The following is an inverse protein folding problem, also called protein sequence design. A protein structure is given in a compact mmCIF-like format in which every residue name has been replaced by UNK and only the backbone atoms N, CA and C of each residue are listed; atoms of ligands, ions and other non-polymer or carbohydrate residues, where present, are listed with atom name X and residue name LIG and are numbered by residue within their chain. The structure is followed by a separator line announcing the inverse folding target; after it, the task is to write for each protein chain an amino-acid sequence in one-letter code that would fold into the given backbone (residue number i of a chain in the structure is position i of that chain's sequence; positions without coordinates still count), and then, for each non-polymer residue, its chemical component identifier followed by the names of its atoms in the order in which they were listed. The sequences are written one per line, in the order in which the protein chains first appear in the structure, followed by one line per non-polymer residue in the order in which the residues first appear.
data_IF_713329409986
#
_entry.id   IF_713329409986
#
_cell.length_a   1.000
_cell.length_b   1.000
_cell.length_c   1.000
_cell.angle_alpha   90.00
_cell.angle_beta   90.00
_cell.angle_gamma   90.00
#
_symmetry.space_group_name_H-M   'P 1'
#
loop_
_entity.id
_entity.type
_entity.pdbx_description
1 polymer ?
#
# COMPACT_ATOMS: atom_id res chain seq x y z
N UNK A 1 -2.85 -4.47 22.17
CA UNK A 1 -1.29 -3.78 21.95
C UNK A 1 -1.22 -2.58 21.37
N UNK A 2 -0.78 -1.71 21.55
CA UNK A 2 -0.72 -0.29 21.48
C UNK A 2 0.40 0.35 20.49
N UNK A 3 1.24 -0.30 20.25
CA UNK A 3 2.99 -0.26 19.74
C UNK A 3 3.33 -1.47 19.26
N UNK A 4 3.72 -1.46 17.94
CA UNK A 4 4.12 -2.70 17.39
C UNK A 4 5.69 -2.16 16.84
N UNK A 5 6.54 -3.05 16.87
CA UNK A 5 7.56 -2.69 15.49
C UNK A 5 7.89 -4.13 15.62
N UNK A 6 8.13 -4.46 13.99
CA UNK A 6 7.88 -6.03 13.41
C UNK A 6 9.10 -5.79 12.52
N UNK A 7 10.32 -6.35 12.45
CA UNK A 7 11.25 -7.10 10.96
C UNK A 7 10.06 -8.05 10.60
N UNK A 8 10.44 -7.90 8.77
CA UNK A 8 10.27 -9.26 8.56
C UNK A 8 11.81 -8.98 6.94
N UNK A 9 11.61 -10.91 6.93
CA UNK A 9 12.61 -10.73 5.70
C UNK A 9 11.55 -11.85 4.64
N UNK A 10 11.50 -11.44 3.56
CA UNK A 10 10.85 -11.91 2.27
C UNK A 10 11.63 -12.98 1.65
N UNK A 11 10.99 -14.39 0.98
CA UNK A 11 11.82 -15.56 0.37
C UNK A 11 12.97 -14.55 -0.63
N UNK A 12 12.63 -13.84 -1.23
CA UNK A 12 13.29 -12.87 -2.41
C UNK A 12 14.60 -12.33 -1.52
N UNK A 13 14.81 -12.46 -0.57
CA UNK A 13 15.65 -11.65 0.51
C UNK A 13 15.64 -10.88 0.45
N UNK A 14 14.78 -10.14 0.14
CA UNK A 14 14.32 -8.52 0.68
C UNK A 14 14.31 -7.86 2.07
N UNK A 15 14.10 -7.31 2.98
CA UNK A 15 13.70 -7.28 4.05
C UNK A 15 12.87 -5.58 4.81
N UNK A 16 12.33 -5.48 5.55
CA UNK A 16 11.57 -4.79 5.88
C UNK A 16 11.03 -4.49 7.50
N UNK A 17 10.79 -3.20 7.81
CA UNK A 17 10.66 -3.04 9.29
C UNK A 17 8.83 -1.90 9.35
N UNK A 18 7.92 -2.74 10.06
CA UNK A 18 6.86 -2.26 10.09
C UNK A 18 6.49 -1.60 11.40
N UNK A 19 6.32 0.01 11.83
CA UNK A 19 6.01 0.12 12.95
C UNK A 19 4.19 0.83 13.10
N UNK A 20 3.97 0.27 13.92
CA UNK A 20 2.67 0.93 14.34
C UNK A 20 2.04 0.99 15.25
N UNK A 21 1.69 2.45 15.93
CA UNK A 21 1.54 2.76 17.33
C UNK A 21 -0.08 3.62 17.43
N UNK A 22 -0.43 3.45 18.35
CA UNK A 22 -1.93 4.00 18.49
C UNK A 22 -1.71 5.09 19.24
N UNK A 23 -0.47 5.16 20.12
CA UNK A 23 0.44 6.35 20.83
C UNK A 23 1.32 7.27 20.94
N UNK A 24 1.85 6.88 19.44
CA UNK A 24 2.32 8.34 18.91
C UNK A 24 1.59 9.51 18.75
N UNK A 25 1.58 10.44 20.03
CA UNK A 25 1.20 11.70 20.49
C UNK A 25 1.54 12.80 19.06
N UNK A 26 1.11 13.35 18.37
CA UNK A 26 1.28 13.98 16.78
C UNK A 26 1.44 13.76 16.43
N UNK A 27 1.08 12.86 15.80
CA UNK A 27 0.85 11.64 14.20
C UNK A 27 -0.70 11.14 14.35
N UNK A 28 -1.57 11.98 13.73
CA UNK A 28 -2.78 11.50 13.05
C UNK A 28 -2.99 9.59 12.81
N UNK A 29 -2.92 9.65 11.72
CA UNK A 29 -2.59 8.52 10.78
C UNK A 29 -1.05 8.14 10.44
N UNK A 30 -0.25 8.86 10.01
CA UNK A 30 0.90 8.95 9.85
C UNK A 30 1.25 7.79 8.89
N UNK A 31 0.82 7.43 7.93
CA UNK A 31 0.84 6.04 7.32
C UNK A 31 2.19 6.69 6.45
N UNK A 32 3.24 5.79 6.37
CA UNK A 32 4.40 6.48 5.09
C UNK A 32 4.49 4.99 4.70
N UNK A 33 4.72 5.18 3.03
CA UNK A 33 5.18 4.01 2.05
C UNK A 33 7.09 4.77 2.27
N UNK A 34 8.03 3.67 2.35
CA UNK A 34 9.22 3.70 1.89
C UNK A 34 9.63 2.40 1.28
N UNK A 35 10.39 2.97 -0.07
CA UNK A 35 10.57 1.32 -0.63
C UNK A 35 12.46 2.12 -1.09
N UNK A 36 13.47 0.84 -0.64
CA UNK A 36 14.22 1.25 -0.69
C UNK A 36 14.89 -0.20 -1.92
N UNK A 37 15.34 0.30 -3.26
CA UNK A 37 15.98 -0.81 -4.49
C UNK A 37 17.75 0.00 -4.37
N UNK A 38 17.96 -0.91 -5.54
CA UNK A 38 19.45 -0.93 -5.55
C UNK A 38 19.74 0.12 -6.94
N UNK A 39 18.55 1.25 -7.39
CA UNK A 39 18.75 1.91 -8.45
C UNK A 39 17.73 3.33 -7.71
N UNK A 40 17.64 3.13 -6.59
CA UNK A 40 16.26 4.11 -6.34
C UNK A 40 15.75 3.33 -4.79
N UNK A 41 14.72 4.71 -4.80
CA UNK A 41 13.91 5.04 -3.68
C UNK A 41 12.65 5.95 -3.80
N UNK A 42 11.85 5.06 -3.37
CA UNK A 42 10.13 5.79 -3.55
C UNK A 42 9.72 6.44 -2.19
N UNK A 43 9.72 7.34 -2.12
CA UNK A 43 8.72 7.90 -0.97
C UNK A 43 7.23 7.97 -0.97
N UNK A 44 6.31 7.93 -0.20
CA UNK A 44 4.74 8.34 -0.09
C UNK A 44 4.21 8.37 1.42
N UNK A 45 3.47 9.59 1.31
CA UNK A 45 2.87 9.71 2.73
C UNK A 45 1.53 9.76 2.58
N UNK A 46 0.49 9.33 3.35
CA UNK A 46 -1.08 8.87 2.92
C UNK A 46 -1.60 10.20 3.38
N UNK A 47 -0.99 11.40 4.27
CA UNK A 47 -1.50 12.73 4.72
C UNK A 47 -0.92 14.10 3.57
N UNK A 48 -0.49 13.17 2.52
CA UNK A 48 -0.01 14.10 1.54
C UNK A 48 -0.26 13.22 -0.13
N UNK A 49 -1.57 12.98 -0.17
CA UNK A 49 -1.73 11.91 -1.19
C UNK A 49 -1.32 11.86 -2.33
N UNK A 50 -1.66 12.80 -2.94
CA UNK A 50 -1.20 13.94 -4.11
C UNK A 50 0.23 13.72 -4.79
N UNK A 51 1.10 13.12 -3.67
CA UNK A 51 2.68 13.43 -4.00
C UNK A 51 3.52 12.09 -3.56
N UNK A 52 4.06 11.83 -4.92
CA UNK A 52 5.23 10.82 -4.34
C UNK A 52 6.96 11.12 -4.78
N UNK A 53 7.94 10.93 -3.94
CA UNK A 53 9.22 11.26 -4.52
C UNK A 53 10.12 9.91 -4.62
N UNK A 54 10.42 10.44 -6.01
CA UNK A 54 11.27 8.78 -6.25
C UNK A 54 12.72 10.03 -6.09
N UNK A 55 13.50 8.74 -5.11
CA UNK A 55 15.06 9.63 -5.06
C UNK A 55 15.66 8.24 -6.02
N UNK A 56 16.95 9.19 -6.63
CA UNK A 56 18.09 8.49 -7.29
C UNK A 56 19.49 8.24 -6.75
N UNK A 57 20.07 7.27 -7.13
CA UNK A 57 21.75 7.21 -6.85
C UNK A 57 22.67 7.98 -7.08
N UNK A 58 22.22 9.32 -7.89
CA UNK A 58 23.30 9.97 -8.47
C UNK A 58 22.59 11.67 -7.35
N UNK A 59 22.17 10.99 -6.50
CA UNK A 59 21.17 11.92 -5.35
C UNK A 59 20.33 12.93 -6.45
N UNK A 60 19.24 12.74 -7.09
CA UNK A 60 18.46 13.43 -7.47
C UNK A 60 17.05 13.39 -6.91
N UNK A 61 16.25 14.20 -6.72
CA UNK A 61 14.76 13.76 -6.00
C UNK A 61 13.67 14.07 -7.19
N UNK A 62 12.86 12.98 -7.88
CA UNK A 62 12.10 13.62 -8.31
C UNK A 62 10.47 13.43 -8.15
N UNK A 63 9.76 14.72 -7.63
CA UNK A 63 8.46 14.71 -7.11
C UNK A 63 7.53 14.46 -8.68
N UNK A 64 6.70 13.55 -7.97
CA UNK A 64 5.64 13.02 -8.96
C UNK A 64 4.23 13.22 -8.30
N UNK A 65 3.45 14.62 -9.26
CA UNK A 65 2.80 14.73 -8.77
C UNK A 65 1.04 13.74 -9.60
N UNK A 66 -0.10 13.96 -8.63
CA UNK A 66 -1.15 12.93 -9.40
C UNK A 66 -1.66 13.98 -10.34
N UNK A 67 -2.35 13.54 -11.18
CA UNK A 67 -2.67 14.16 -12.75
C UNK A 67 -1.95 14.95 -13.60
N UNK A 68 -0.71 14.51 -13.59
CA UNK A 68 0.25 15.14 -14.55
C UNK A 68 0.68 14.02 -15.39
N UNK A 69 0.93 13.69 -16.76
CA UNK A 69 1.16 12.82 -17.90
C UNK A 69 2.31 12.01 -17.71
N UNK A 70 2.86 11.65 -16.59
CA UNK A 70 3.62 10.53 -16.36
C UNK A 70 3.31 8.98 -15.96
N UNK A 71 1.99 9.25 -15.63
CA UNK A 71 0.62 8.21 -14.89
C UNK A 71 0.88 7.20 -15.81
N UNK A 72 1.16 5.65 -15.50
CA UNK A 72 1.14 4.19 -15.79
C UNK A 72 -0.34 4.37 -16.55
N UNK A 73 -0.91 3.79 -17.58
CA UNK A 73 -2.36 3.72 -17.85
C UNK A 73 -3.17 2.76 -16.89
N UNK A 74 -2.69 2.13 -16.48
CA UNK A 74 -3.40 1.14 -15.14
C UNK A 74 -3.63 1.88 -13.75
N UNK A 75 -2.99 2.98 -13.94
CA UNK A 75 -3.37 3.92 -12.33
C UNK A 75 -4.54 5.23 -13.72
N UNK A 76 -4.34 5.46 -14.12
CA UNK A 76 -5.38 6.36 -15.14
C UNK A 76 -6.67 6.49 -14.67
N UNK A 77 -6.93 5.29 -14.21
CA UNK A 77 -8.12 4.49 -14.20
C UNK A 77 -8.95 4.81 -12.49
N UNK A 78 -8.07 5.18 -11.72
CA UNK A 78 -8.41 5.67 -10.50
C UNK A 78 -8.34 7.32 -10.38
N UNK A 79 -7.86 7.98 -10.91
CA UNK A 79 -8.04 9.50 -10.94
C UNK A 79 -9.45 9.82 -11.85
N UNK A 80 -10.05 10.74 -10.67
CA UNK A 80 -11.05 11.33 -10.88
C UNK A 80 -11.49 12.39 -11.00
N UNK A 81 -10.55 12.93 -10.96
CA UNK A 81 -9.93 14.75 -11.14
C UNK A 81 -9.22 15.22 -11.95
N UNK A 82 -9.16 16.42 -12.40
CA UNK A 82 -7.84 16.82 -13.07
C UNK A 82 -7.05 16.79 -11.79
N UNK A 83 -5.73 17.43 -12.49
CA UNK A 83 -4.83 18.29 -11.44
C UNK A 83 -5.15 19.10 -10.69
N UNK A 84 -4.96 19.31 -9.40
CA UNK A 84 -5.00 20.77 -8.83
C UNK A 84 -6.37 20.54 -8.27
N UNK A 85 -6.94 19.31 -8.30
CA UNK A 85 -8.20 19.01 -7.10
C UNK A 85 -7.74 17.66 -6.72
N UNK A 86 -7.74 17.73 -5.14
CA UNK A 86 -7.47 17.36 -4.51
C UNK A 86 -8.57 15.74 -4.40
N UNK A 87 -7.75 14.59 -4.52
CA UNK A 87 -8.44 13.05 -4.04
C UNK A 87 -7.35 12.84 -3.20
N UNK A 88 -8.49 11.74 -2.13
CA UNK A 88 -7.85 11.30 -0.67
C UNK A 88 -8.46 9.68 -0.80
N UNK A 89 -8.60 9.71 0.82
CA UNK A 89 -9.42 8.87 1.49
C UNK A 89 -10.92 8.34 0.58
N UNK A 90 -11.43 8.67 0.45
CA UNK A 90 -13.15 9.09 -0.12
C UNK A 90 -12.65 8.52 -1.45
N UNK A 91 -12.21 8.74 -2.53
CA UNK A 91 -12.18 8.43 -3.57
C UNK A 91 -10.89 6.91 -3.94
N UNK A 92 -10.14 7.06 -3.06
CA UNK A 92 -9.37 5.57 -2.53
C UNK A 92 -10.73 4.31 -2.24
N UNK A 93 -11.36 4.70 -1.55
CA UNK A 93 -12.75 3.62 -1.10
C UNK A 93 -13.43 3.77 -2.45
N UNK A 94 -13.58 4.48 -2.86
CA UNK A 94 -15.18 4.59 -4.37
C UNK A 94 -14.21 3.67 -5.30
N UNK A 95 -12.68 3.91 -5.15
CA UNK A 95 -12.21 2.86 -6.06
C UNK A 95 -12.27 1.58 -6.25
N UNK A 96 -11.82 1.16 -4.91
CA UNK A 96 -12.12 -0.45 -4.69
C UNK A 96 -13.46 -0.67 -4.86
N UNK A 97 -14.75 -0.48 -4.35
CA UNK A 97 -15.86 -0.47 -4.91
C UNK A 97 -16.24 -0.49 -6.41
N UNK A 98 -15.57 0.52 -6.82
CA UNK A 98 -15.73 0.38 -8.34
C UNK A 98 -15.16 -0.65 -8.88
N UNK A 99 -13.73 -1.36 -8.42
CA UNK A 99 -13.44 -2.50 -9.17
C UNK A 99 -14.09 -3.87 -8.80
N UNK A 100 -14.47 -3.44 -7.64
CA UNK A 100 -15.22 -4.83 -7.44
C UNK A 100 -16.84 -4.88 -7.89
N UNK A 101 -17.50 -3.78 -8.23
CA UNK A 101 -19.12 -3.63 -9.02
C UNK A 101 -18.49 -4.29 -10.68
N UNK A 102 -17.20 -3.99 -11.15
CA UNK A 102 -16.81 -4.13 -12.20
C UNK A 102 -16.61 -5.78 -12.89
N UNK A 103 -15.44 -6.11 -11.52
CA UNK A 103 -15.73 -7.76 -11.68
C UNK A 103 -17.39 -8.27 -11.29
N UNK A 104 -18.07 -7.98 -10.60
CA UNK A 104 -19.62 -8.42 -11.04
C UNK A 104 -20.17 -8.16 -12.31
N UNK A 105 -19.61 -7.19 -12.62
CA UNK A 105 -20.57 -6.77 -14.37
C UNK A 105 -20.30 -7.48 -15.15
N UNK A 106 -18.86 -7.86 -14.94
CA UNK A 106 -18.37 -8.67 -16.06
C UNK A 106 -18.42 -10.28 -15.93
N UNK A 107 -18.92 -10.57 -14.45
CA UNK A 107 -18.97 -12.16 -14.08
C UNK A 107 -20.66 -11.82 -14.75
N UNK A 108 -21.74 -11.28 -14.75
CA UNK A 108 -22.90 -11.71 -15.14
C UNK A 108 -22.60 -11.28 -16.35
N UNK A 109 -21.82 -10.87 -17.38
CA UNK A 109 -21.74 -10.66 -18.92
C UNK A 109 -20.69 -11.90 -19.26
N UNK A 110 -20.36 -12.74 -18.24
CA UNK A 110 -19.77 -13.66 -19.06
C UNK A 110 -18.22 -13.67 -19.62
N UNK A 111 -18.18 -12.11 -19.36
CA UNK A 111 -16.57 -11.68 -19.65
C UNK A 111 -15.38 -11.49 -18.62
N UNK A 112 -15.68 -12.25 -17.42
CA UNK A 112 -14.70 -12.16 -16.31
C UNK A 112 -13.58 -12.67 -16.66
N UNK A 113 -12.25 -11.67 -16.25
CA UNK A 113 -11.15 -12.55 -16.25
C UNK A 113 -10.96 -12.22 -14.73
N UNK A 114 -9.76 -13.28 -14.37
CA UNK A 114 -8.87 -13.13 -12.99
C UNK A 114 -7.81 -11.28 -12.83
N UNK A 115 -7.83 -11.17 -13.83
CA UNK A 115 -6.64 -10.08 -14.02
C UNK A 115 -7.55 -8.52 -13.51
N UNK A 116 -8.62 -8.57 -13.93
CA UNK A 116 -10.06 -7.69 -13.32
C UNK A 116 -9.87 -7.53 -11.89
N UNK A 117 -9.42 -8.51 -11.28
CA UNK A 117 -9.07 -8.26 -9.55
C UNK A 117 -8.16 -7.35 -9.35
N UNK A 118 -8.35 -6.06 -9.08
CA UNK A 118 -7.68 -4.86 -8.59
C UNK A 118 -8.45 -4.23 -7.25
N UNK A 119 -8.73 -5.15 -6.01
CA UNK A 119 -8.91 -5.16 -5.10
C UNK A 119 -8.65 -6.02 -3.89
N UNK A 120 -8.30 -5.91 -2.63
CA UNK A 120 -8.08 -6.90 -1.88
C UNK A 120 -9.17 -8.02 -1.68
N UNK A 121 -8.37 -9.29 -1.93
CA UNK A 121 -9.26 -10.36 -1.82
C UNK A 121 -9.87 -10.95 -0.44
N UNK A 122 -10.20 -12.38 -0.08
CA UNK A 122 -10.27 -13.21 0.71
C UNK A 122 -9.03 -13.59 1.03
N UNK A 123 -7.80 -13.77 0.00
CA UNK A 123 -6.70 -14.30 0.84
C UNK A 123 -5.81 -13.28 1.42
N UNK A 124 -5.99 -11.93 0.75
CA UNK A 124 -5.06 -11.21 1.35
C UNK A 124 -5.96 -10.88 2.89
N UNK A 125 -6.86 -10.86 2.62
CA UNK A 125 -7.21 -10.67 4.14
C UNK A 125 -6.82 -11.98 5.11
N UNK A 126 -6.76 -13.32 4.80
CA UNK A 126 -6.20 -14.44 5.60
C UNK A 126 -4.82 -14.35 6.03
N UNK A 127 -3.93 -13.34 4.62
CA UNK A 127 -2.40 -13.48 4.91
C UNK A 127 -1.96 -12.34 6.27
N UNK A 128 -3.37 -11.27 6.21
CA UNK A 128 -3.48 -10.23 7.10
C UNK A 128 -3.44 -10.25 8.29
N UNK A 129 -4.60 -11.91 8.58
CA UNK A 129 -4.55 -12.16 9.91
C UNK A 129 -3.37 -13.00 10.19
N UNK A 130 -2.79 -13.97 9.25
CA UNK A 130 -1.78 -14.83 9.95
C UNK A 130 -0.53 -13.74 10.18
N UNK A 131 -0.53 -12.43 9.38
CA UNK A 131 0.78 -11.78 9.63
C UNK A 131 0.69 -11.44 11.48
N UNK A 132 -0.48 -11.12 11.86
CA UNK A 132 -1.03 -10.18 13.03
C UNK A 132 -0.34 -11.44 13.74
N UNK A 133 -1.02 -12.58 13.77
CA UNK A 133 -0.69 -13.72 14.75
C UNK A 133 0.65 -14.64 14.49
N UNK A 134 1.25 -14.31 13.43
CA UNK A 134 2.83 -14.90 13.37
C UNK A 134 3.60 -13.85 14.23
N UNK A 135 3.09 -11.94 14.25
CA UNK A 135 3.74 -11.18 15.18
C UNK A 135 3.36 -11.79 16.41
N UNK A 136 2.11 -12.07 17.00
CA UNK A 136 1.41 -12.56 18.58
C UNK A 136 2.44 -13.58 18.78
N UNK A 137 2.87 -14.79 17.87
CA UNK A 137 4.01 -15.89 18.39
C UNK A 137 5.18 -15.60 18.53
N UNK A 138 5.76 -14.58 17.44
CA UNK A 138 7.40 -14.33 17.77
C UNK A 138 7.43 -13.16 19.20
N UNK A 139 6.55 -12.81 19.56
CA UNK A 139 6.41 -11.40 21.10
C UNK A 139 6.17 -12.93 21.60
N UNK A 140 5.51 -13.90 21.82
CA UNK A 140 5.01 -15.19 23.02
C UNK A 140 6.30 -15.61 22.96
N UNK A 141 7.37 -15.73 21.99
CA UNK A 141 8.63 -16.75 21.93
C UNK A 141 9.63 -16.04 22.36
N UNK A 142 9.94 -14.56 22.75
CA UNK A 142 10.39 -13.72 23.16
C UNK A 142 11.16 -13.10 21.64
N UNK A 143 10.70 -12.36 21.19
CA UNK A 143 10.68 -11.67 19.65
C UNK A 143 11.63 -12.61 18.63
N UNK A 144 11.35 -14.03 18.61
CA UNK A 144 12.37 -14.74 17.89
C UNK A 144 11.44 -14.60 16.33
N UNK A 145 12.36 -15.35 15.37
CA UNK A 145 12.03 -15.21 14.05
C UNK A 145 10.82 -16.62 14.09
N UNK A 146 9.85 -16.42 13.01
CA UNK A 146 8.18 -17.17 12.75
C UNK A 146 8.51 -16.97 11.44
N UNK A 147 8.26 -18.45 10.83
CA UNK A 147 7.73 -18.85 9.22
C UNK A 147 6.13 -18.41 9.60
N UNK A 148 5.70 -17.74 8.49
CA UNK A 148 4.34 -17.19 8.14
C UNK A 148 3.46 -17.98 7.00
#
# INVERSE_FOLDING_TARGET
DDNATVLVEYENGASGCYWASQVAIGHDNGLRVRIYGSKGSILWFQENPEVYQVYKDDGSITEIHRGYGAIRPQAAKYQRLPSGHTEGWLEAMANLYASFIDCLNAQAAGTFTKDMVDYPTVADGVDGVQYVAACLKSQAAGNTWVEM
#
